data_IF_729734551796
#
_entry.id   IF_729734551796
#
_cell.length_a   1.000
_cell.length_b   1.000
_cell.length_c   1.000
_cell.angle_alpha   90.00
_cell.angle_beta   90.00
_cell.angle_gamma   90.00
#
_symmetry.space_group_name_H-M   'P 1'
#
loop_
_entity.id
_entity.type
_entity.pdbx_description
1 polymer ?
#
# COMPACT_ATOMS: atom_id res chain seq x y z
N UNK A 1 -31.86 9.00 9.29
CA UNK A 1 -31.34 7.94 9.01
C UNK A 1 -30.24 7.73 9.95
N UNK A 2 -30.65 6.68 10.82
CA UNK A 2 -29.52 6.16 11.68
C UNK A 2 -27.71 5.69 11.29
N UNK A 3 -27.07 6.18 11.05
CA UNK A 3 -26.01 5.37 10.76
C UNK A 3 -25.17 4.63 12.05
N UNK A 4 -24.97 3.46 11.62
CA UNK A 4 -23.54 2.67 12.49
C UNK A 4 -22.61 3.58 13.21
N UNK A 5 -22.24 3.41 13.91
CA UNK A 5 -20.60 4.51 14.20
C UNK A 5 -19.54 2.96 14.92
N UNK A 6 -18.44 4.04 14.67
CA UNK A 6 -17.30 2.55 14.58
C UNK A 6 -16.14 3.52 15.40
N UNK A 7 -15.88 2.46 16.57
CA UNK A 7 -14.60 3.08 17.02
C UNK A 7 -13.02 3.37 16.20
N UNK A 8 -12.44 4.88 16.21
CA UNK A 8 -11.08 5.22 15.12
C UNK A 8 -9.93 3.98 16.36
N UNK A 9 -9.09 3.17 15.30
CA UNK A 9 -8.54 2.85 16.21
C UNK A 9 -6.98 3.25 16.98
N UNK A 10 -6.65 4.10 16.20
CA UNK A 10 -5.75 5.13 16.88
C UNK A 10 -5.84 6.06 18.56
N UNK A 11 -7.14 6.60 18.26
CA UNK A 11 -7.51 7.50 19.19
C UNK A 11 -8.50 7.04 19.92
N UNK A 12 -9.34 6.34 19.99
CA UNK A 12 -10.61 5.32 20.21
C UNK A 12 -11.43 5.85 20.12
N UNK A 13 -12.16 7.68 19.50
CA UNK A 13 -12.78 7.94 19.31
C UNK A 13 -13.79 7.43 18.47
N UNK A 14 -15.47 7.88 18.67
CA UNK A 14 -16.24 7.45 17.78
C UNK A 14 -16.74 7.71 16.74
N UNK A 15 -16.41 7.45 15.42
CA UNK A 15 -17.18 7.96 14.02
C UNK A 15 -18.03 7.59 13.71
N UNK A 16 -18.75 8.37 12.71
CA UNK A 16 -19.80 7.42 11.81
C UNK A 16 -19.12 6.89 10.79
N UNK A 17 -19.97 5.60 10.53
CA UNK A 17 -18.94 4.37 9.00
C UNK A 17 -18.52 5.48 7.74
N UNK A 18 -19.54 6.22 7.67
CA UNK A 18 -19.79 6.47 6.34
C UNK A 18 -18.08 7.92 6.32
N UNK A 19 -18.41 8.09 7.16
CA UNK A 19 -17.04 9.62 7.66
C UNK A 19 -16.12 8.79 8.08
N UNK A 20 -15.75 7.59 8.78
CA UNK A 20 -14.60 7.15 8.82
C UNK A 20 -13.76 6.63 7.22
N UNK A 21 -12.36 6.91 7.80
CA UNK A 21 -11.64 6.44 6.71
C UNK A 21 -11.35 4.96 6.67
N UNK A 22 -11.91 4.01 5.61
CA UNK A 22 -11.84 2.92 5.87
C UNK A 22 -10.02 1.81 4.93
N UNK A 23 -9.86 1.67 5.52
CA UNK A 23 -8.40 0.75 4.96
C UNK A 23 -8.64 -0.69 5.15
N UNK A 24 -8.12 -1.44 4.07
CA UNK A 24 -8.09 -3.23 3.93
C UNK A 24 -6.72 -2.86 4.15
N UNK A 25 -6.06 -3.92 4.94
CA UNK A 25 -4.48 -4.07 5.05
C UNK A 25 -4.40 -5.63 5.38
N UNK A 26 -3.85 -5.72 4.06
CA UNK A 26 -3.30 -7.24 3.97
C UNK A 26 -1.70 -7.34 4.18
N UNK A 27 -0.99 -7.79 5.16
CA UNK A 27 0.20 -7.86 5.58
C UNK A 27 0.50 -9.47 6.06
N UNK A 28 1.68 -10.10 5.63
CA UNK A 28 2.28 -11.42 5.76
C UNK A 28 2.92 -11.25 7.59
N UNK A 29 1.94 -12.25 7.84
CA UNK A 29 2.13 -12.46 9.67
C UNK A 29 3.70 -11.75 9.99
N UNK A 30 4.93 -12.55 9.00
CA UNK A 30 6.41 -12.28 8.99
C UNK A 30 7.06 -11.29 8.20
N UNK A 31 7.75 -10.18 8.82
CA UNK A 31 8.59 -9.15 7.82
C UNK A 31 9.33 -10.11 6.82
N UNK A 32 9.30 -9.29 5.62
CA UNK A 32 10.46 -9.67 4.62
C UNK A 32 12.15 -9.96 5.00
N UNK A 33 12.16 -9.09 6.00
CA UNK A 33 13.92 -9.76 6.55
C UNK A 33 13.94 -11.24 7.28
N UNK A 34 12.89 -11.14 7.86
CA UNK A 34 12.85 -12.87 8.58
C UNK A 34 12.09 -13.61 7.55
N UNK A 35 11.94 -13.68 6.52
CA UNK A 35 11.36 -15.44 5.72
C UNK A 35 12.50 -15.90 5.71
N UNK A 36 13.72 -15.57 4.82
CA UNK A 36 14.65 -16.74 4.49
C UNK A 36 14.67 -17.41 6.29
N UNK A 37 14.95 -16.54 7.32
CA UNK A 37 15.24 -17.80 8.28
C UNK A 37 14.11 -18.68 8.94
N UNK A 38 13.20 -18.27 9.29
CA UNK A 38 11.90 -18.98 9.04
C UNK A 38 11.73 -20.22 8.40
N UNK A 39 12.22 -19.63 6.60
CA UNK A 39 12.63 -21.17 5.59
C UNK A 39 13.48 -21.77 6.33
N UNK A 40 14.24 -21.30 6.33
CA UNK A 40 15.59 -22.15 6.52
C UNK A 40 15.18 -22.79 7.90
N UNK A 41 14.80 -22.20 9.31
CA UNK A 41 14.04 -23.27 10.58
C UNK A 41 13.05 -23.86 10.32
N UNK A 42 12.23 -24.40 9.36
CA UNK A 42 11.08 -25.03 8.89
C UNK A 42 11.37 -26.21 8.41
N UNK A 43 10.75 -27.69 9.38
CA UNK A 43 10.67 -28.62 9.20
C UNK A 43 10.02 -28.78 7.07
N UNK A 44 9.12 -28.14 7.06
CA UNK A 44 8.73 -28.11 5.54
C UNK A 44 9.04 -27.53 4.48
N UNK A 45 9.49 -27.94 3.33
CA UNK A 45 10.53 -27.38 2.62
C UNK A 45 9.15 -26.67 1.73
N UNK A 46 9.44 -25.20 0.97
CA UNK A 46 8.28 -24.63 0.89
C UNK A 46 6.90 -23.97 1.69
N UNK A 47 7.36 -23.74 2.90
CA UNK A 47 5.94 -23.27 3.37
C UNK A 47 5.55 -22.29 3.34
N UNK A 48 3.92 -22.03 2.94
CA UNK A 48 3.28 -20.50 2.34
C UNK A 48 3.34 -19.47 3.94
N UNK A 49 3.70 -18.90 3.95
CA UNK A 49 3.67 -17.93 5.24
C UNK A 49 2.02 -17.34 5.39
N UNK A 50 0.94 -17.91 6.02
CA UNK A 50 0.06 -17.06 6.43
C UNK A 50 -0.05 -15.30 6.51
N UNK A 51 -1.25 -15.05 5.92
CA UNK A 51 -1.53 -13.28 5.65
C UNK A 51 -2.65 -13.23 6.63
N UNK A 52 -2.20 -11.41 7.77
CA UNK A 52 -2.99 -10.82 8.52
C UNK A 52 -4.04 -10.33 7.84
N UNK A 53 -5.11 -10.37 7.43
CA UNK A 53 -6.29 -9.86 7.34
C UNK A 53 -6.89 -8.73 8.38
N UNK A 54 -6.60 -7.63 8.28
CA UNK A 54 -6.87 -6.38 8.75
C UNK A 54 -8.12 -5.28 8.47
N UNK A 55 -9.29 -4.73 8.36
CA UNK A 55 -9.98 -3.23 7.97
C UNK A 55 -9.57 -2.85 9.24
N UNK A 56 -9.37 -1.63 8.84
CA UNK A 56 -8.92 -0.45 9.82
C UNK A 56 -10.02 0.76 9.60
N UNK A 57 -10.28 0.95 10.62
CA UNK A 57 -11.20 2.19 10.48
C UNK A 57 -10.24 3.70 11.47
N UNK A 58 -10.12 4.77 10.72
CA UNK A 58 -9.61 6.21 11.42
C UNK A 58 -10.25 7.24 11.17
N UNK A 59 -10.39 7.78 12.38
CA UNK A 59 -11.09 9.26 12.47
C UNK A 59 -10.01 10.18 11.42
N UNK A 60 -10.68 11.43 11.30
CA UNK A 60 -9.54 12.79 9.76
C UNK A 60 -9.06 12.95 10.69
N UNK A 61 -8.66 13.45 12.04
CA UNK A 61 -7.53 13.54 12.86
C UNK A 61 -6.33 12.25 13.43
N UNK A 62 -6.33 11.43 13.04
CA UNK A 62 -5.96 10.52 12.98
C UNK A 62 -5.25 10.13 11.67
N UNK A 63 -6.16 10.06 10.78
CA UNK A 63 -5.51 9.54 9.36
C UNK A 63 -4.17 10.53 8.65
N UNK A 64 -4.68 11.81 8.86
CA UNK A 64 -3.84 13.10 8.85
C UNK A 64 -2.37 12.56 9.64
N UNK A 65 -2.61 12.89 10.78
CA UNK A 65 -1.27 12.48 11.34
C UNK A 65 -0.56 11.05 11.01
N UNK A 66 -0.73 9.68 11.06
CA UNK A 66 -0.24 9.13 10.27
C UNK A 66 -0.18 9.28 8.49
N UNK A 67 -0.44 10.30 8.11
CA UNK A 67 -0.50 10.44 6.98
C UNK A 67 -0.93 9.33 5.82
N UNK A 68 -1.84 9.17 5.98
CA UNK A 68 -2.72 7.81 5.38
C UNK A 68 -3.76 8.63 4.58
N UNK A 69 -3.82 9.58 4.24
CA UNK A 69 -4.36 10.96 3.81
C UNK A 69 -3.60 12.08 3.87
N UNK A 70 -4.10 13.13 3.15
CA UNK A 70 -2.99 14.40 2.95
C UNK A 70 -4.40 15.52 2.23
N UNK A 71 -3.73 16.55 2.70
CA UNK A 71 -5.10 17.93 1.96
C UNK A 71 -4.19 17.62 0.87
N UNK A 72 -5.77 18.09 0.04
CA UNK A 72 -5.53 18.53 -1.48
C UNK A 72 -6.45 19.72 -2.26
N UNK A 73 -5.87 20.42 -3.22
CA UNK A 73 -6.32 21.44 -4.00
C UNK A 73 -7.82 21.27 -3.72
N UNK A 74 -8.27 22.62 -4.12
CA UNK A 74 -10.08 22.77 -4.12
C UNK A 74 -10.29 21.87 -5.33
N UNK A 75 -9.87 21.91 -6.36
CA UNK A 75 -10.21 21.20 -7.73
C UNK A 75 -9.77 19.60 -7.61
N UNK A 76 -9.16 19.37 -6.98
CA UNK A 76 -8.52 17.92 -6.81
C UNK A 76 -8.94 16.88 -5.85
N UNK A 77 -9.80 17.76 -4.88
CA UNK A 77 -10.82 16.77 -4.04
C UNK A 77 -11.79 16.30 -4.19
N UNK A 78 -12.38 17.16 -5.82
CA UNK A 78 -13.42 16.52 -6.44
C UNK A 78 -12.97 15.13 -7.27
N UNK A 79 -11.94 14.76 -7.00
CA UNK A 79 -11.00 13.65 -7.82
C UNK A 79 -11.37 12.68 -6.51
N UNK A 80 -11.87 11.52 -6.92
CA UNK A 80 -12.78 10.57 -6.08
C UNK A 80 -11.83 9.06 -6.30
N UNK A 81 -11.18 9.34 -7.23
CA UNK A 81 -10.41 7.82 -7.73
C UNK A 81 -9.08 7.71 -6.92
N UNK A 82 -8.89 6.54 -6.39
CA UNK A 82 -7.32 5.97 -5.39
C UNK A 82 -6.85 6.24 -5.84
N UNK A 83 -5.40 6.59 -5.27
CA UNK A 83 -4.15 7.41 -5.78
C UNK A 83 -3.63 5.97 -6.36
N UNK A 84 -3.06 5.94 -7.90
CA UNK A 84 -2.38 4.95 -8.70
C UNK A 84 -1.05 4.42 -7.40
N UNK A 85 -1.15 3.39 -7.40
CA UNK A 85 0.24 2.82 -6.48
C UNK A 85 1.47 2.54 -7.87
N UNK A 86 2.49 3.00 -7.82
CA UNK A 86 3.31 3.25 -9.18
C UNK A 86 4.17 2.31 -7.95
N UNK A 87 3.98 0.70 -8.87
CA UNK A 87 5.05 -0.02 -8.27
C UNK A 87 6.49 -0.07 -9.06
N UNK A 88 7.89 0.26 -8.54
CA UNK A 88 9.09 0.34 -9.11
C UNK A 88 9.39 -0.68 -9.51
N UNK A 89 9.18 -0.92 -10.49
CA UNK A 89 10.06 -2.77 -11.54
C UNK A 89 8.69 -3.03 -12.09
N UNK A 90 7.54 -3.15 -12.23
CA UNK A 90 6.03 -3.56 -12.95
C UNK A 90 6.25 -2.72 -14.68
N UNK A 91 6.74 -4.10 -15.16
CA UNK A 91 6.33 -3.92 -16.90
C UNK A 91 4.63 -3.93 -16.91
N UNK A 92 4.00 -2.65 -16.46
CA UNK A 92 2.73 -2.65 -16.78
C UNK A 92 2.47 -1.25 -16.39
N UNK A 93 1.95 -0.58 -17.79
CA UNK A 93 1.04 1.17 -17.29
C UNK A 93 1.95 1.82 -17.11
N UNK A 94 3.36 2.37 -17.82
CA UNK A 94 3.82 3.99 -18.72
C UNK A 94 3.17 4.13 -20.17
N UNK A 95 1.97 5.14 -19.87
CA UNK A 95 1.81 6.15 -21.33
C UNK A 95 2.88 6.69 -21.36
N UNK A 96 3.56 6.46 -22.70
CA UNK A 96 4.45 7.26 -22.93
C UNK A 96 5.68 6.29 -23.15
N UNK A 97 6.00 6.16 -24.23
CA UNK A 97 7.49 5.21 -24.17
C UNK A 97 8.15 6.45 -25.32
N UNK A 98 8.73 7.40 -24.99
CA UNK A 98 9.96 7.84 -25.86
C UNK A 98 11.17 7.16 -25.93
N UNK A 99 11.38 6.83 -26.84
CA UNK A 99 12.46 5.85 -27.43
C UNK A 99 13.91 6.44 -27.43
N UNK A 100 14.80 6.35 -26.43
CA UNK A 100 15.73 6.79 -25.97
C UNK A 100 16.85 5.78 -26.48
N UNK A 101 17.96 5.68 -27.63
CA UNK A 101 18.41 4.60 -28.19
C UNK A 101 20.02 4.29 -27.54
N UNK A 102 20.56 3.19 -27.58
CA UNK A 102 22.26 2.96 -26.92
C UNK A 102 22.40 1.62 -27.17
N UNK A 103 22.38 1.05 -28.75
CA UNK A 103 23.16 -0.34 -28.78
C UNK A 103 24.79 -0.13 -28.40
N UNK A 104 25.14 -0.54 -27.64
CA UNK A 104 26.59 -0.81 -27.56
C UNK A 104 26.93 -2.33 -27.46
N UNK A 105 27.59 -2.48 -28.91
CA UNK A 105 28.02 -3.82 -29.25
C UNK A 105 29.81 -3.51 -28.85
N UNK A 106 30.11 -5.14 -28.10
CA UNK A 106 31.42 -5.13 -27.91
C UNK A 106 32.34 -5.36 -29.31
N UNK A 107 33.57 -4.29 -29.41
CA UNK A 107 34.75 -5.22 -30.25
C UNK A 107 35.72 -4.53 -30.24
N UNK A 108 37.02 -4.39 -30.61
CA UNK A 108 38.20 -5.01 -29.75
C UNK A 108 39.09 -3.79 -29.66
N UNK A 109 40.04 -4.08 -28.39
CA UNK A 109 41.38 -3.24 -28.55
C UNK A 109 42.59 -3.81 -29.35
N UNK A 110 43.35 -2.50 -29.60
CA UNK A 110 44.73 -2.33 -30.00
C UNK A 110 45.47 -2.48 -29.39
#
# INVERSE_FOLDING_TARGET
MQVKRVRCEASGVLVAKDKAIKRFIVRNIVDASAIRDIQDSSILEGYALPKIYRKVYYCVSAAIHSKVVRVRNRQERKNREPPKRYRPGGFGDRPGGQQGGGQNTGGPKP
#
